data_IF_503018969606
#
_entry.id   IF_503018969606
#
_cell.length_a   1.000
_cell.length_b   1.000
_cell.length_c   1.000
_cell.angle_alpha   90.00
_cell.angle_beta   90.00
_cell.angle_gamma   90.00
#
_symmetry.space_group_name_H-M   'P 1'
#
loop_
_entity.id
_entity.type
_entity.pdbx_description
1 polymer ?
#
# COMPACT_ATOMS: atom_id res chain seq x y z
N UNK A 1 3.29 -23.30 -36.88
CA UNK A 1 3.00 -22.12 -37.14
C UNK A 1 1.17 -22.30 -37.15
N UNK A 2 0.23 -21.44 -36.21
CA UNK A 2 -0.89 -21.70 -36.72
C UNK A 2 -1.41 -20.10 -36.36
N UNK A 3 -0.52 -19.23 -37.02
CA UNK A 3 -0.90 -18.08 -37.64
C UNK A 3 -1.92 -17.72 -38.63
N UNK A 4 -2.93 -16.41 -38.49
CA UNK A 4 -4.05 -15.86 -38.99
C UNK A 4 -4.85 -17.02 -39.37
N UNK A 5 -5.30 -17.82 -38.25
CA UNK A 5 -6.36 -18.08 -38.31
C UNK A 5 -7.62 -17.76 -37.62
N UNK A 6 -7.34 -17.07 -36.86
CA UNK A 6 -8.21 -16.28 -36.27
C UNK A 6 -9.46 -15.29 -37.37
N UNK A 7 -10.31 -16.23 -37.35
CA UNK A 7 -11.43 -14.96 -38.05
C UNK A 7 -12.43 -13.80 -37.50
N UNK A 8 -12.74 -13.28 -37.94
CA UNK A 8 -13.87 -11.98 -37.64
C UNK A 8 -15.18 -12.51 -37.06
N UNK A 9 -15.40 -11.87 -35.84
CA UNK A 9 -16.54 -12.21 -34.97
C UNK A 9 -17.84 -13.39 -35.71
N UNK A 10 -17.92 -13.00 -36.79
CA UNK A 10 -19.39 -13.59 -37.25
C UNK A 10 -18.97 -15.10 -38.09
N UNK A 11 -17.69 -15.12 -38.49
CA UNK A 11 -17.08 -16.59 -39.43
C UNK A 11 -17.21 -17.67 -38.83
N UNK A 12 -17.85 -18.43 -38.83
CA UNK A 12 -17.80 -20.02 -38.80
C UNK A 12 -16.41 -20.40 -38.17
N UNK A 13 -16.12 -21.01 -37.00
CA UNK A 13 -14.94 -21.10 -36.60
C UNK A 13 -14.62 -22.65 -36.95
N UNK A 14 -14.12 -22.56 -38.17
CA UNK A 14 -13.91 -23.36 -38.88
C UNK A 14 -12.35 -23.56 -39.26
N UNK A 15 -10.87 -22.65 -39.12
CA UNK A 15 -9.86 -22.23 -38.80
C UNK A 15 -9.33 -22.61 -37.43
N UNK A 16 -7.95 -22.98 -37.32
CA UNK A 16 -6.77 -22.97 -36.34
C UNK A 16 -7.61 -24.60 -36.04
N UNK A 17 -6.43 -25.00 -35.02
CA UNK A 17 -6.36 -26.11 -33.90
C UNK A 17 -7.67 -25.79 -32.91
N UNK A 18 -7.79 -27.44 -33.23
CA UNK A 18 -9.75 -27.10 -32.19
C UNK A 18 -9.60 -29.23 -31.97
N UNK A 19 -9.67 -29.46 -30.71
CA UNK A 19 -9.74 -30.50 -30.00
C UNK A 19 -11.38 -30.58 -29.51
N UNK A 20 -12.29 -31.63 -29.43
CA UNK A 20 -13.43 -31.86 -28.97
C UNK A 20 -13.20 -31.89 -26.95
N UNK A 21 -12.01 -32.67 -27.17
CA UNK A 21 -11.33 -33.20 -25.94
C UNK A 21 -9.85 -32.48 -25.27
N UNK A 22 -9.18 -32.98 -24.74
CA UNK A 22 -8.04 -32.20 -24.67
C UNK A 22 -6.88 -32.23 -25.85
N UNK A 23 -6.30 -30.78 -26.07
CA UNK A 23 -4.81 -30.36 -26.77
C UNK A 23 -4.13 -30.13 -26.31
N UNK A 24 -2.59 -31.39 -26.75
CA UNK A 24 -1.34 -31.30 -26.13
C UNK A 24 -0.67 -31.14 -27.12
N UNK A 25 -0.16 -29.54 -27.14
CA UNK A 25 1.36 -29.05 -27.90
C UNK A 25 2.60 -28.94 -27.32
N UNK A 26 3.50 -29.47 -27.93
CA UNK A 26 4.67 -29.69 -27.47
C UNK A 26 5.40 -29.32 -28.87
N UNK A 27 6.56 -28.03 -28.33
CA UNK A 27 7.40 -27.65 -29.10
C UNK A 27 8.13 -26.95 -28.56
N UNK A 28 9.24 -26.33 -29.10
CA UNK A 28 10.73 -25.45 -28.78
C UNK A 28 9.77 -23.59 -29.35
N UNK A 29 8.98 -24.00 -30.05
CA UNK A 29 8.77 -22.73 -30.72
C UNK A 29 7.37 -22.88 -30.77
N UNK A 30 5.99 -22.53 -30.17
CA UNK A 30 4.90 -22.11 -30.58
C UNK A 30 4.06 -20.68 -31.36
N UNK A 31 3.53 -20.64 -32.81
CA UNK A 31 3.04 -19.34 -33.08
C UNK A 31 1.91 -19.27 -32.95
N UNK A 32 0.76 -19.18 -32.27
CA UNK A 32 -0.25 -18.77 -32.95
C UNK A 32 -0.71 -17.47 -32.93
N UNK A 33 -0.15 -16.30 -33.50
CA UNK A 33 -0.52 -15.06 -33.67
C UNK A 33 -1.23 -14.69 -34.69
N UNK A 34 -2.26 -13.78 -34.18
CA UNK A 34 -3.45 -14.12 -35.06
C UNK A 34 -4.54 -15.74 -35.32
N UNK A 35 -3.72 -16.74 -34.51
CA UNK A 35 -4.38 -17.77 -35.14
C UNK A 35 -5.29 -18.26 -33.37
N UNK A 36 -5.84 -19.42 -34.11
CA UNK A 36 -6.90 -19.96 -32.25
C UNK A 36 -6.46 -21.40 -32.28
N UNK A 37 -6.25 -21.41 -30.88
CA UNK A 37 -6.32 -23.29 -30.28
C UNK A 37 -7.01 -23.05 -29.42
N UNK A 38 -8.35 -24.08 -29.60
CA UNK A 38 -9.52 -24.58 -28.56
C UNK A 38 -9.40 -25.87 -28.39
N UNK A 39 -9.87 -26.36 -27.30
CA UNK A 39 -9.84 -27.32 -26.74
C UNK A 39 -11.31 -27.64 -25.75
N UNK A 40 -11.64 -28.61 -26.32
CA UNK A 40 -13.03 -28.86 -25.14
C UNK A 40 -12.69 -29.01 -23.38
N UNK A 41 -12.05 -29.71 -23.28
CA UNK A 41 -11.58 -29.84 -21.51
C UNK A 41 -10.55 -29.40 -21.54
N UNK A 42 -9.37 -29.25 -21.92
CA UNK A 42 -7.77 -29.01 -21.64
C UNK A 42 -7.05 -28.70 -22.61
N UNK A 43 -6.50 -27.18 -22.78
CA UNK A 43 -5.08 -26.84 -23.77
C UNK A 43 -3.98 -27.34 -22.61
N UNK A 44 -3.03 -27.86 -23.32
CA UNK A 44 -1.51 -28.06 -22.71
C UNK A 44 -0.49 -27.81 -23.19
N UNK A 45 -0.05 -26.90 -23.38
CA UNK A 45 1.30 -25.71 -24.01
C UNK A 45 2.36 -25.77 -23.66
N UNK A 46 3.61 -26.87 -24.02
CA UNK A 46 4.77 -27.38 -23.34
C UNK A 46 5.76 -26.86 -24.53
N UNK A 47 6.20 -25.36 -23.86
CA UNK A 47 6.97 -24.43 -24.57
C UNK A 47 8.28 -23.94 -24.60
N UNK A 48 9.29 -24.58 -24.95
CA UNK A 48 10.88 -24.41 -24.39
C UNK A 48 11.22 -23.24 -24.33
N UNK A 49 11.24 -22.20 -25.61
CA UNK A 49 11.88 -21.22 -25.95
C UNK A 49 10.70 -20.05 -26.51
N UNK A 50 9.50 -20.13 -27.26
CA UNK A 50 9.02 -19.16 -27.48
C UNK A 50 7.22 -19.32 -27.66
N UNK A 51 6.26 -18.79 -26.75
CA UNK A 51 4.86 -18.73 -27.79
C UNK A 51 4.78 -17.74 -28.25
N UNK A 52 4.38 -17.26 -29.15
CA UNK A 52 3.20 -16.63 -29.91
C UNK A 52 2.09 -16.06 -29.57
N UNK A 53 0.84 -15.69 -28.87
CA UNK A 53 -0.30 -15.53 -29.11
C UNK A 53 -0.80 -14.12 -29.61
N UNK A 54 0.85 -13.24 -29.86
CA UNK A 54 -0.06 -11.68 -30.28
C UNK A 54 -1.44 -12.12 -31.18
N UNK A 55 -2.33 -11.33 -31.04
CA UNK A 55 -3.77 -10.86 -31.70
C UNK A 55 -4.45 -12.12 -31.79
N UNK A 56 -3.81 -13.74 -31.08
CA UNK A 56 -4.17 -15.13 -31.34
C UNK A 56 -5.27 -15.56 -29.90
N UNK A 57 -5.62 -16.58 -30.12
CA UNK A 57 -6.82 -16.61 -29.23
C UNK A 57 -6.29 -18.50 -28.30
N UNK A 58 -6.19 -18.76 -27.31
CA UNK A 58 -6.16 -19.79 -26.65
C UNK A 58 -7.39 -19.91 -25.56
N UNK A 59 -8.25 -21.02 -26.20
CA UNK A 59 -9.60 -21.67 -24.95
C UNK A 59 -9.61 -22.94 -24.77
N UNK A 60 -9.92 -22.86 -23.67
CA UNK A 60 -10.37 -24.04 -23.10
C UNK A 60 -11.11 -24.51 -21.66
N UNK A 61 -11.80 -25.25 -20.58
CA UNK A 61 -12.07 -25.34 -19.99
C UNK A 61 -10.56 -24.98 -18.42
N UNK A 62 -9.74 -25.67 -19.28
CA UNK A 62 -8.02 -25.71 -18.60
C UNK A 62 -7.22 -24.96 -19.43
N UNK A 63 -6.68 -24.13 -19.47
CA UNK A 63 -5.42 -23.66 -20.00
C UNK A 63 -4.32 -23.69 -19.66
N UNK A 64 -3.10 -24.41 -19.97
CA UNK A 64 -1.78 -24.67 -18.95
C UNK A 64 -0.85 -24.62 -20.00
N UNK A 65 0.02 -23.83 -19.57
CA UNK A 65 1.15 -22.90 -20.48
C UNK A 65 2.39 -23.66 -19.54
N UNK A 66 3.17 -24.47 -19.83
CA UNK A 66 4.12 -24.75 -19.00
C UNK A 66 5.83 -24.40 -20.03
N UNK A 67 6.72 -24.61 -19.14
CA UNK A 67 8.24 -24.88 -19.42
C UNK A 67 8.90 -23.06 -19.50
N UNK A 68 10.12 -22.95 -20.24
CA UNK A 68 10.88 -22.10 -19.66
C UNK A 68 10.88 -21.11 -21.58
N UNK A 69 9.45 -20.67 -21.52
CA UNK A 69 9.30 -19.78 -22.58
C UNK A 69 9.23 -18.18 -22.70
N UNK A 70 9.60 -17.54 -23.63
CA UNK A 70 9.01 -16.02 -23.80
C UNK A 70 7.45 -16.54 -23.89
N UNK A 71 6.62 -15.56 -23.55
CA UNK A 71 5.47 -15.63 -24.00
C UNK A 71 4.97 -14.21 -24.41
N UNK A 72 4.23 -14.10 -25.76
CA UNK A 72 3.83 -12.61 -26.10
C UNK A 72 2.54 -12.80 -26.13
N UNK A 73 1.90 -12.64 -25.37
CA UNK A 73 0.00 -12.17 -25.50
C UNK A 73 -0.16 -10.65 -25.64
N UNK A 74 0.56 -10.03 -26.56
CA UNK A 74 0.25 -8.77 -27.06
C UNK A 74 -1.17 -8.58 -27.82
N UNK A 75 -2.36 -7.81 -27.65
CA UNK A 75 -3.97 -7.86 -28.07
C UNK A 75 -4.30 -9.36 -28.36
N UNK A 76 -3.68 -10.40 -27.05
CA UNK A 76 -4.12 -12.23 -27.42
C UNK A 76 -5.44 -12.25 -26.38
N UNK A 77 -5.91 -13.37 -26.41
CA UNK A 77 -6.63 -14.06 -25.60
C UNK A 77 -6.10 -15.33 -25.11
N UNK A 78 -5.79 -15.35 -23.55
CA UNK A 78 -5.79 -16.75 -23.08
C UNK A 78 -6.82 -16.51 -21.77
N UNK A 79 -7.76 -18.18 -22.47
CA UNK A 79 -8.92 -17.82 -21.33
C UNK A 79 -9.10 -19.40 -20.96
N UNK A 80 -9.38 -19.46 -19.74
CA UNK A 80 -9.92 -21.06 -19.06
C UNK A 80 -11.32 -20.18 -18.81
N UNK A 81 -12.12 -21.68 -19.00
CA UNK A 81 -13.37 -21.55 -18.20
C UNK A 81 -13.67 -22.27 -17.11
N UNK A 82 -12.37 -22.25 -15.85
CA UNK A 82 -12.08 -22.85 -14.85
C UNK A 82 -10.46 -22.36 -14.27
N UNK A 83 -9.62 -22.67 -15.32
CA UNK A 83 -8.56 -21.93 -14.91
C UNK A 83 -7.31 -21.90 -16.01
N UNK A 84 -6.61 -20.85 -15.90
CA UNK A 84 -5.42 -20.81 -16.62
C UNK A 84 -4.27 -21.24 -15.74
N UNK A 85 -3.31 -21.90 -16.06
CA UNK A 85 -2.02 -21.92 -15.19
C UNK A 85 -1.00 -21.45 -16.62
N UNK A 86 0.22 -20.83 -15.53
CA UNK A 86 1.07 -20.24 -17.05
C UNK A 86 2.33 -19.98 -16.42
N UNK A 87 3.22 -21.07 -16.42
CA UNK A 87 4.90 -21.19 -16.47
C UNK A 87 5.28 -20.96 -17.10
N UNK A 88 6.27 -19.68 -17.09
CA UNK A 88 6.85 -18.83 -18.08
C UNK A 88 8.36 -18.62 -17.70
N UNK A 89 9.19 -18.21 -18.78
CA UNK A 89 10.35 -17.75 -18.28
C UNK A 89 9.97 -15.69 -18.38
N UNK A 90 9.24 -15.14 -18.80
CA UNK A 90 8.59 -13.96 -19.03
C UNK A 90 7.32 -14.20 -19.79
N UNK A 91 6.33 -13.38 -19.29
CA UNK A 91 5.24 -12.70 -20.58
C UNK A 91 4.93 -11.24 -21.21
N UNK A 92 4.86 -10.94 -22.00
CA UNK A 92 4.61 -9.50 -22.43
C UNK A 92 2.96 -9.75 -22.73
N UNK A 93 2.13 -8.37 -21.89
CA UNK A 93 0.48 -8.59 -22.18
C UNK A 93 -0.03 -7.60 -22.64
N UNK A 94 0.92 -6.32 -23.11
CA UNK A 94 0.42 -5.29 -23.53
C UNK A 94 -0.91 -5.04 -24.57
N UNK A 95 -1.76 -4.44 -23.51
CA UNK A 95 -3.54 -4.93 -23.92
C UNK A 95 -3.71 -6.01 -24.14
N UNK A 96 -3.30 -7.13 -23.80
CA UNK A 96 -3.82 -8.82 -23.86
C UNK A 96 -4.51 -9.20 -22.92
N UNK A 97 -5.04 -10.29 -22.78
CA UNK A 97 -5.95 -10.51 -21.55
C UNK A 97 -6.19 -12.19 -21.41
N UNK A 98 -5.64 -12.15 -20.09
CA UNK A 98 -5.77 -13.14 -19.43
C UNK A 98 -7.19 -13.26 -18.62
N UNK A 99 -7.69 -14.69 -18.73
CA UNK A 99 -8.97 -14.75 -18.11
C UNK A 99 -9.56 -16.24 -17.61
N UNK A 100 -9.58 -16.30 -16.41
CA UNK A 100 -10.32 -17.31 -15.56
C UNK A 100 -11.46 -17.31 -14.34
N UNK A 101 -12.08 -18.24 -13.81
CA UNK A 101 -11.93 -18.37 -12.22
C UNK A 101 -10.79 -18.33 -11.36
N UNK A 102 -9.61 -19.48 -12.00
CA UNK A 102 -8.74 -19.10 -11.21
C UNK A 102 -7.16 -18.82 -12.28
N UNK A 103 -6.16 -17.99 -11.85
CA UNK A 103 -5.24 -17.64 -12.35
C UNK A 103 -3.96 -18.14 -11.51
N UNK A 104 -3.46 -19.18 -12.19
CA UNK A 104 -1.89 -18.94 -11.19
C UNK A 104 -0.55 -18.52 -12.46
N UNK A 105 0.29 -18.08 -12.06
CA UNK A 105 1.04 -17.10 -13.43
C UNK A 105 2.10 -17.35 -12.43
N UNK A 106 3.05 -18.03 -12.87
CA UNK A 106 4.59 -18.19 -12.27
C UNK A 106 5.66 -17.58 -13.46
N UNK A 107 6.44 -16.89 -13.22
CA UNK A 107 7.69 -16.06 -13.83
C UNK A 107 8.99 -15.99 -13.29
N UNK A 108 10.06 -16.49 -14.55
CA UNK A 108 11.56 -16.63 -14.07
C UNK A 108 12.07 -15.54 -13.65
N UNK A 109 11.44 -14.62 -14.86
CA UNK A 109 12.37 -13.30 -14.83
C UNK A 109 11.09 -12.22 -14.35
N UNK A 110 11.77 -10.34 -14.08
CA UNK A 110 10.37 -9.52 -13.62
C UNK A 110 8.96 -9.94 -14.60
N UNK A 111 7.96 -9.28 -14.08
CA UNK A 111 6.68 -9.07 -14.75
C UNK A 111 6.19 -7.34 -14.77
N UNK A 112 5.78 -7.59 -15.69
CA UNK A 112 5.27 -5.47 -15.60
C UNK A 112 3.54 -5.65 -15.90
N UNK A 113 2.60 -5.47 -15.11
CA UNK A 113 1.55 -5.70 -15.39
C UNK A 113 0.98 -4.29 -15.54
N UNK A 114 0.92 -3.63 -17.11
CA UNK A 114 0.97 -2.49 -18.00
C UNK A 114 -0.62 -1.96 -17.43
N UNK A 115 -0.73 -0.74 -17.62
CA UNK A 115 -2.07 -0.07 -17.42
C UNK A 115 -3.33 -0.75 -18.70
N UNK A 116 -3.02 -1.72 -19.73
CA UNK A 116 -3.64 -1.86 -20.87
C UNK A 116 -4.07 -3.25 -20.49
N UNK A 117 -3.56 -4.05 -19.97
CA UNK A 117 -3.47 -5.27 -19.85
C UNK A 117 -4.56 -6.02 -18.89
N UNK A 118 -5.17 -6.77 -18.88
CA UNK A 118 -6.50 -7.29 -18.31
C UNK A 118 -6.08 -8.79 -17.75
N UNK A 119 -5.74 -8.69 -16.59
CA UNK A 119 -5.49 -10.21 -15.86
C UNK A 119 -7.27 -10.08 -15.11
N UNK A 120 -8.04 -11.48 -15.13
CA UNK A 120 -9.71 -11.44 -14.80
C UNK A 120 -9.83 -12.81 -14.37
N UNK A 121 -9.99 -12.79 -13.03
CA UNK A 121 -10.02 -14.11 -12.19
C UNK A 121 -11.03 -13.31 -11.02
N UNK A 122 -11.47 -14.70 -10.21
CA UNK A 122 -11.97 -14.78 -8.91
C UNK A 122 -11.21 -14.43 -7.95
N UNK A 123 -9.84 -15.69 -7.96
CA UNK A 123 -9.07 -16.17 -7.52
C UNK A 123 -7.19 -15.61 -8.36
N UNK A 124 -6.57 -14.80 -8.18
CA UNK A 124 -5.36 -14.65 -9.10
C UNK A 124 -3.97 -14.86 -7.92
N UNK A 125 -3.21 -15.76 -8.58
CA UNK A 125 -1.74 -15.92 -7.24
C UNK A 125 -1.11 -15.39 -8.92
N UNK A 126 0.23 -14.31 -8.36
CA UNK A 126 0.80 -14.32 -9.08
C UNK A 126 2.51 -14.49 -8.52
N UNK A 127 3.50 -14.90 -9.06
CA UNK A 127 4.80 -15.29 -8.59
C UNK A 127 5.73 -14.76 -9.78
N UNK A 128 6.33 -13.85 -9.05
CA UNK A 128 7.67 -13.81 -10.17
C UNK A 128 9.07 -13.99 -9.33
N UNK A 129 10.06 -14.54 -9.97
CA UNK A 129 12.05 -14.54 -9.06
C UNK A 129 12.30 -13.11 -9.13
N UNK A 130 11.68 -12.07 -9.97
CA UNK A 130 12.45 -10.94 -10.19
C UNK A 130 11.65 -9.81 -9.87
N UNK A 131 11.39 -8.41 -9.97
CA UNK A 131 10.69 -7.64 -9.67
C UNK A 131 9.53 -7.58 -9.92
N UNK A 132 8.33 -7.24 -9.57
CA UNK A 132 6.96 -7.14 -9.90
C UNK A 132 6.71 -5.44 -9.89
N UNK A 133 6.15 -4.94 -11.57
CA UNK A 133 5.93 -3.79 -11.21
C UNK A 133 4.27 -3.55 -12.28
N UNK A 134 3.23 -2.96 -10.84
CA UNK A 134 2.41 -2.49 -11.32
C UNK A 134 2.11 -1.13 -11.59
N UNK A 135 1.68 -1.00 -12.95
CA UNK A 135 0.98 0.43 -13.51
C UNK A 135 -0.02 0.40 -13.93
N UNK A 136 -1.36 -0.45 -13.43
CA UNK A 136 -2.43 -0.87 -13.67
C UNK A 136 -3.22 -1.21 -12.50
N UNK A 137 -4.84 -1.73 -13.11
CA UNK A 137 -5.40 -1.94 -11.86
C UNK A 137 -5.52 -3.86 -11.89
N UNK A 138 -4.86 -3.80 -11.09
CA UNK A 138 -4.69 -5.60 -11.18
C UNK A 138 -5.53 -5.93 -10.17
N UNK A 139 -6.94 -6.58 -10.06
CA UNK A 139 -8.11 -6.65 -9.07
C UNK A 139 -8.35 -7.84 -9.34
N UNK A 140 -8.67 -9.02 -8.30
CA UNK A 140 -9.26 -9.96 -8.08
C UNK A 140 -10.75 -9.69 -7.46
N UNK A 141 -11.30 -10.84 -7.92
CA UNK A 141 -12.95 -10.47 -7.45
C UNK A 141 -12.93 -11.23 -6.14
N UNK A 142 -11.87 -12.20 -5.67
CA UNK A 142 -12.10 -12.98 -4.53
C UNK A 142 -10.79 -12.73 -3.56
N UNK A 143 -9.73 -13.20 -4.64
CA UNK A 143 -8.50 -13.61 -3.66
C UNK A 143 -7.07 -12.89 -4.73
N UNK A 144 -6.22 -12.04 -4.08
CA UNK A 144 -5.93 -11.70 -4.95
C UNK A 144 -4.18 -12.10 -4.07
N UNK A 145 -3.26 -12.59 -5.30
CA UNK A 145 -1.59 -13.01 -3.97
C UNK A 145 -0.80 -12.67 -5.07
N UNK A 146 -0.03 -12.10 -4.51
CA UNK A 146 1.26 -11.60 -5.21
C UNK A 146 2.51 -11.86 -4.30
N UNK A 147 3.68 -12.75 -5.48
CA UNK A 147 4.95 -12.85 -4.42
C UNK A 147 5.86 -12.65 -5.36
N UNK A 148 7.10 -11.57 -5.46
CA UNK A 148 8.11 -10.96 -5.95
C UNK A 148 9.39 -11.01 -5.38
N UNK A 149 10.73 -11.08 -5.60
CA UNK A 149 11.97 -10.25 -5.07
C UNK A 149 11.14 -8.80 -4.49
N UNK A 150 11.16 -7.98 -5.29
CA UNK A 150 10.75 -6.81 -4.94
C UNK A 150 9.28 -6.43 -5.82
N UNK A 151 8.94 -5.60 -5.28
CA UNK A 151 7.55 -5.14 -5.63
C UNK A 151 7.36 -3.37 -5.85
N UNK A 152 7.29 -2.88 -6.90
CA UNK A 152 6.47 -1.93 -7.06
C UNK A 152 5.23 -0.93 -7.86
N UNK A 153 4.21 -0.72 -6.86
CA UNK A 153 2.86 -0.52 -6.81
C UNK A 153 2.90 1.20 -7.60
N UNK A 154 2.78 1.73 -8.36
CA UNK A 154 3.51 2.56 -9.26
C UNK A 154 2.14 4.00 -8.55
N UNK A 155 2.02 4.95 -8.78
CA UNK A 155 1.11 6.11 -9.02
C UNK A 155 0.04 5.56 -9.84
N UNK A 156 -0.79 6.32 -9.16
CA UNK A 156 -2.04 5.44 -10.06
C UNK A 156 -2.31 4.00 -10.57
N UNK A 157 -1.80 3.22 -10.13
CA UNK A 157 -2.13 1.76 -10.07
C UNK A 157 -2.53 1.22 -8.99
N UNK A 158 -3.21 0.02 -8.40
CA UNK A 158 -4.25 -0.41 -7.80
C UNK A 158 -3.24 -2.04 -7.43
N UNK A 159 -3.76 -2.61 -6.50
CA UNK A 159 -3.80 -4.14 -5.96
C UNK A 159 -4.43 -4.24 -5.30
N UNK A 160 -5.96 -4.86 -5.63
CA UNK A 160 -7.03 -4.69 -4.93
C UNK A 160 -7.56 -6.55 -4.65
N UNK A 161 -8.09 -6.96 -3.42
CA UNK A 161 -8.91 -7.99 -3.69
C UNK A 161 -10.44 -7.81 -3.35
N UNK A 162 -11.47 -7.47 -4.57
CA UNK A 162 -12.95 -7.07 -3.74
C UNK A 162 -13.67 -8.06 -3.44
N UNK A 163 -13.16 -9.31 -2.69
CA UNK A 163 -14.52 -9.81 -1.95
C UNK A 163 -14.79 -9.36 -0.98
N UNK A 164 -16.30 -9.52 -0.36
CA UNK A 164 -16.54 -8.79 0.39
C UNK A 164 -17.35 -9.42 1.88
N UNK A 165 -16.47 -10.65 1.81
CA UNK A 165 -16.27 -11.22 3.25
C UNK A 165 -14.65 -11.54 3.95
N UNK A 166 -14.40 -11.88 5.11
CA UNK A 166 -13.39 -11.98 5.37
C UNK A 166 -12.57 -13.78 5.01
N UNK A 167 -13.18 -14.60 4.48
CA UNK A 167 -12.77 -15.45 3.71
C UNK A 167 -12.33 -15.59 2.31
N UNK A 168 -13.01 -14.39 1.86
CA UNK A 168 -12.75 -14.25 0.16
C UNK A 168 -11.98 -13.27 -0.20
N UNK A 169 -12.08 -11.87 1.09
CA UNK A 169 -11.49 -10.61 0.68
C UNK A 169 -9.59 -10.68 1.14
N UNK A 170 -9.33 -11.70 0.58
CA UNK A 170 -7.89 -11.79 1.14
C UNK A 170 -6.89 -11.21 0.08
N UNK A 171 -5.97 -9.93 0.34
CA UNK A 171 -5.11 -9.74 -0.24
C UNK A 171 -3.69 -10.07 0.43
N UNK A 172 -2.76 -10.74 -0.44
CA UNK A 172 -1.83 -11.28 0.28
C UNK A 172 -0.49 -10.37 -0.65
N UNK A 173 0.38 -9.54 -0.54
CA UNK A 173 1.71 -9.22 -1.30
C UNK A 173 2.60 -9.27 -0.17
N UNK A 174 3.61 -10.28 -1.03
CA UNK A 174 4.93 -10.68 -0.17
C UNK A 174 6.20 -10.16 -1.03
N UNK A 175 6.70 -9.33 -1.07
CA UNK A 175 8.50 -9.31 -1.34
C UNK A 175 9.62 -10.09 -0.60
N UNK A 176 10.30 -10.41 -1.35
CA UNK A 176 11.52 -10.98 -0.57
C UNK A 176 12.66 -10.14 -0.47
N UNK A 177 12.28 -9.03 -1.11
CA UNK A 177 13.41 -7.89 -0.34
C UNK A 177 11.98 -6.32 -0.30
N UNK A 178 11.99 -5.67 -1.14
CA UNK A 178 11.52 -4.63 -0.67
C UNK A 178 10.06 -4.30 -1.61
N UNK A 179 9.15 -3.68 -0.87
CA UNK A 179 8.07 -3.11 -1.85
C UNK A 179 7.72 -1.66 -1.15
N UNK A 180 7.61 -1.40 -2.74
CA UNK A 180 7.15 -0.02 -2.43
C UNK A 180 5.99 0.46 -3.10
N UNK A 181 5.16 1.35 -2.69
CA UNK A 181 3.44 1.82 -2.75
C UNK A 181 3.11 3.63 -2.80
N UNK A 182 3.13 3.42 -4.18
CA UNK A 182 2.49 4.63 -4.41
C UNK A 182 1.30 4.91 -4.93
N UNK A 183 0.43 3.94 -4.96
CA UNK A 183 -0.42 3.70 -5.62
C UNK A 183 -1.72 3.10 -4.00
N UNK A 184 -2.72 2.26 -4.71
CA UNK A 184 -3.51 1.74 -4.07
C UNK A 184 -3.36 0.24 -3.79
N UNK A 185 -3.14 -0.21 -2.12
CA UNK A 185 -3.65 -1.72 -2.14
C UNK A 185 -4.88 -1.53 -0.89
N UNK A 186 -5.58 -2.46 -1.39
CA UNK A 186 -7.07 -3.03 -0.56
C UNK A 186 -7.36 -4.31 -0.80
N UNK A 187 -7.59 -4.89 0.10
CA UNK A 187 -8.48 -5.55 0.86
C UNK A 187 -9.65 -6.05 1.89
N UNK A 188 -10.07 -6.63 2.08
CA UNK A 188 -11.03 -6.85 3.60
C UNK A 188 -9.42 -7.00 4.37
N UNK A 189 -8.97 -8.37 4.10
CA UNK A 189 -7.61 -8.96 4.88
C UNK A 189 -6.55 -8.22 3.93
N UNK A 190 -6.02 -7.31 4.48
CA UNK A 190 -4.74 -6.78 3.89
C UNK A 190 -3.27 -7.16 4.22
N UNK A 191 -2.58 -8.07 4.19
CA UNK A 191 -1.36 -8.57 4.59
C UNK A 191 0.15 -8.85 3.73
N UNK A 192 1.00 -7.55 4.08
CA UNK A 192 1.84 -7.05 3.15
C UNK A 192 3.11 -7.65 4.08
N UNK A 193 3.80 -8.77 3.33
CA UNK A 193 5.23 -8.59 3.93
C UNK A 193 6.56 -8.21 3.13
N UNK A 194 7.15 -7.75 3.73
CA UNK A 194 8.86 -7.22 2.77
C UNK A 194 10.30 -7.63 3.80
N UNK A 195 10.69 -8.54 2.78
CA UNK A 195 12.18 -8.84 3.93
C UNK A 195 12.91 -7.75 4.24
N UNK A 196 12.75 -6.68 3.51
CA UNK A 196 13.85 -5.36 4.13
C UNK A 196 13.13 -4.27 4.30
N UNK A 197 12.44 -3.53 3.04
CA UNK A 197 11.99 -2.53 3.45
C UNK A 197 10.10 -2.20 2.95
N UNK A 198 9.39 -1.90 3.64
CA UNK A 198 8.08 -1.62 3.53
C UNK A 198 8.07 0.30 2.75
N UNK A 199 7.89 0.86 2.25
CA UNK A 199 7.89 1.70 1.43
C UNK A 199 6.66 2.24 1.08
N UNK A 200 5.38 3.35 1.86
CA UNK A 200 4.51 3.80 1.57
C UNK A 200 4.64 5.34 1.16
N UNK A 201 4.84 5.60 0.20
CA UNK A 201 5.35 6.40 -0.12
C UNK A 201 4.33 7.79 -1.14
N UNK A 202 3.83 8.86 -0.37
CA UNK A 202 3.27 10.22 -1.44
C UNK A 202 1.98 10.04 -1.42
N UNK A 203 1.51 9.18 -2.29
CA UNK A 203 -0.24 9.35 -2.83
C UNK A 203 -0.41 7.44 -2.33
N UNK A 204 0.29 6.95 -1.57
CA UNK A 204 0.65 5.54 -1.43
C UNK A 204 -0.96 5.43 -0.44
N UNK A 205 -2.00 4.58 -0.50
CA UNK A 205 -3.05 4.41 0.32
C UNK A 205 -2.83 2.62 0.47
N UNK A 206 -2.36 1.88 1.89
CA UNK A 206 -2.78 1.17 2.31
C UNK A 206 -4.11 0.58 3.29
N UNK A 207 -4.99 -0.03 2.74
CA UNK A 207 -6.77 -0.35 3.62
C UNK A 207 -7.17 -2.08 3.48
N UNK A 208 -7.78 -1.71 4.69
CA UNK A 208 -8.42 -3.01 4.50
C UNK A 208 -9.11 -2.88 6.16
N UNK A 209 -10.09 -4.13 5.89
CA UNK A 209 -10.90 -4.16 7.73
C UNK A 209 -9.35 -4.83 8.88
N UNK A 210 -8.69 -5.93 8.18
CA UNK A 210 -7.33 -5.78 8.92
C UNK A 210 -6.22 -5.63 8.12
N UNK A 211 -5.59 -4.74 8.54
CA UNK A 211 -4.25 -4.83 7.42
C UNK A 211 -3.47 -5.21 8.49
N UNK A 212 -2.02 -6.00 8.35
CA UNK A 212 -1.47 -6.44 9.02
C UNK A 212 0.07 -6.24 7.98
N UNK A 213 1.31 -5.41 8.50
CA UNK A 213 2.49 -5.19 7.43
C UNK A 213 3.83 -5.88 8.48
N UNK A 214 4.51 -6.73 8.02
CA UNK A 214 5.64 -6.97 8.50
C UNK A 214 6.62 -6.70 7.51
N UNK A 215 7.67 -6.10 7.82
CA UNK A 215 9.08 -5.76 7.40
C UNK A 215 10.28 -5.54 8.28
N UNK A 216 11.01 -5.21 8.04
CA UNK A 216 12.63 -5.07 8.60
C UNK A 216 12.18 -3.23 8.72
N UNK A 217 12.07 -2.53 7.85
CA UNK A 217 11.84 -1.34 8.12
C UNK A 217 10.84 -0.92 7.43
N UNK A 218 9.67 -0.44 7.82
CA UNK A 218 8.37 0.44 7.50
C UNK A 218 8.66 1.86 7.45
N UNK A 219 8.85 2.50 5.88
CA UNK A 219 8.44 4.45 6.19
C UNK A 219 7.11 4.51 5.42
N UNK A 220 6.37 5.03 6.32
CA UNK A 220 5.65 5.72 5.54
C UNK A 220 5.55 7.07 5.37
N UNK A 221 6.02 7.90 4.58
CA UNK A 221 6.37 8.72 4.12
C UNK A 221 6.30 9.57 2.99
N UNK A 222 5.67 11.22 2.68
CA UNK A 222 5.75 11.82 1.48
C UNK A 222 7.28 11.62 0.86
N UNK A 223 7.21 11.90 -0.50
CA UNK A 223 9.04 11.86 -1.45
C UNK A 223 9.37 13.09 -1.14
N UNK A 224 8.99 14.38 -0.94
CA UNK A 224 9.33 15.53 -0.97
C UNK A 224 7.93 16.38 -0.58
N UNK A 225 8.49 18.03 -0.79
CA UNK A 225 8.11 19.18 -0.88
C UNK A 225 6.35 19.29 -1.86
N UNK A 226 4.95 19.52 -1.20
CA UNK A 226 4.06 19.63 -2.35
C UNK A 226 3.46 17.74 -2.63
N UNK A 227 4.30 17.08 -2.10
CA UNK A 227 4.08 15.70 -2.59
C UNK A 227 2.48 15.49 -1.10
N UNK A 228 1.27 14.73 -1.40
CA UNK A 228 0.70 13.92 -0.61
C UNK A 228 1.25 13.28 0.69
N UNK A 229 0.71 13.20 1.24
CA UNK A 229 1.33 12.53 2.78
C UNK A 229 0.62 10.83 2.29
N UNK A 230 1.41 9.87 2.61
CA UNK A 230 0.76 8.12 2.38
C UNK A 230 -0.20 7.91 3.78
N UNK A 231 -0.84 7.37 3.59
CA UNK A 231 -2.01 6.63 4.59
C UNK A 231 -2.08 5.17 4.11
N UNK A 232 -1.58 4.52 5.83
CA UNK A 232 -2.33 2.99 6.19
C UNK A 232 -3.73 3.40 7.10
N UNK A 233 -4.49 2.45 6.79
CA UNK A 233 -5.84 2.39 7.75
C UNK A 233 -6.40 1.18 7.75
N UNK A 234 -6.98 0.46 8.55
CA UNK A 234 -7.51 -0.50 8.95
C UNK A 234 -9.10 0.00 9.59
N UNK A 235 -9.95 -0.47 9.00
CA UNK A 235 -11.50 -0.75 9.86
C UNK A 235 -11.66 -0.97 10.73
N UNK A 236 -11.37 -2.39 11.05
CA UNK A 236 -10.84 -2.85 12.26
C UNK A 236 -9.83 -3.10 13.56
N UNK A 237 -8.48 -3.50 12.57
CA UNK A 237 -7.63 -3.79 13.24
C UNK A 237 -6.01 -3.33 12.19
N UNK A 238 -5.24 -2.62 12.96
CA UNK A 238 -3.88 -2.97 12.09
C UNK A 238 -2.86 -3.21 13.03
N UNK A 239 -2.46 -4.28 12.70
CA UNK A 239 -0.88 -4.64 13.07
C UNK A 239 -0.08 -4.53 12.05
N UNK A 240 0.62 -4.23 12.71
CA UNK A 240 2.33 -3.54 12.69
C UNK A 240 3.78 -4.25 13.49
N UNK A 241 4.28 -5.57 12.89
CA UNK A 241 4.98 -5.74 13.08
C UNK A 241 6.88 -5.87 12.58
N UNK A 242 7.24 -4.74 13.15
CA UNK A 242 8.48 -4.12 12.18
C UNK A 242 9.74 -3.64 13.30
N UNK A 243 10.86 -3.87 12.99
CA UNK A 243 11.78 -3.33 13.42
C UNK A 243 12.49 -1.74 13.65
N UNK A 244 12.18 -1.40 12.82
CA UNK A 244 11.58 0.05 12.91
C UNK A 244 10.85 0.79 12.06
N UNK A 245 9.86 1.63 13.08
CA UNK A 245 9.08 2.58 12.04
C UNK A 245 9.07 3.86 11.91
N UNK A 246 9.01 4.20 10.69
CA UNK A 246 9.11 5.98 10.23
C UNK A 246 8.05 6.32 9.72
N UNK A 247 6.98 7.27 10.68
CA UNK A 247 5.65 7.73 9.95
C UNK A 247 6.45 9.05 10.31
N UNK A 248 6.55 9.54 9.07
CA UNK A 248 7.28 11.26 9.14
C UNK A 248 6.85 11.62 7.60
N UNK A 249 6.71 12.80 8.19
CA UNK A 249 6.01 13.87 6.94
C UNK A 249 6.99 14.05 5.78
N UNK A 250 8.17 14.16 6.09
CA UNK A 250 9.71 14.77 5.15
C UNK A 250 11.01 14.10 5.78
N UNK A 251 11.14 12.86 5.03
CA UNK A 251 12.80 11.94 5.99
C UNK A 251 13.67 12.91 5.27
N UNK A 252 13.74 14.04 4.27
CA UNK A 252 14.97 14.91 3.61
C UNK A 252 14.93 15.99 4.45
N UNK A 253 14.23 16.62 5.58
CA UNK A 253 14.02 17.58 6.17
C UNK A 253 14.71 17.22 7.88
N UNK A 254 15.73 16.74 8.31
CA UNK A 254 15.76 17.24 9.67
C UNK A 254 15.86 18.83 10.19
N UNK A 255 14.43 18.97 10.82
CA UNK A 255 14.23 19.85 11.39
C UNK A 255 13.77 21.36 10.37
N UNK A 256 13.29 21.07 9.44
CA UNK A 256 12.44 22.67 9.00
C UNK A 256 11.04 22.14 8.13
N UNK A 257 10.03 22.00 9.02
CA UNK A 257 8.40 21.69 8.49
C UNK A 257 7.87 22.36 7.19
N UNK A 258 7.58 22.33 6.39
CA UNK A 258 7.13 22.92 5.17
C UNK A 258 5.75 23.23 5.62
N UNK A 259 5.12 24.27 5.65
CA UNK A 259 3.79 25.06 6.11
C UNK A 259 2.85 24.42 4.91
N UNK A 260 3.51 24.37 3.39
CA UNK A 260 3.09 23.72 2.07
C UNK A 260 2.22 21.93 2.32
N UNK A 261 2.59 21.38 3.22
CA UNK A 261 2.64 20.21 3.47
C UNK A 261 1.05 20.23 3.20
N UNK A 262 0.39 19.21 2.26
CA UNK A 262 -1.08 19.06 2.39
C UNK A 262 -1.07 17.54 2.64
N UNK A 263 -0.83 17.48 4.01
CA UNK A 263 -1.37 16.20 4.98
C UNK A 263 0.09 16.21 5.74
N UNK A 264 -0.39 14.94 6.89
CA UNK A 264 0.59 14.13 7.30
C UNK A 264 0.44 12.79 7.66
N UNK A 265 1.55 11.86 7.54
CA UNK A 265 1.54 10.57 6.97
C UNK A 265 0.76 9.93 8.22
N UNK A 266 -0.40 8.81 7.65
CA UNK A 266 -1.16 8.61 8.53
C UNK A 266 -0.95 6.89 9.05
N UNK A 267 -1.61 6.82 10.08
CA UNK A 267 -1.35 4.88 10.52
C UNK A 267 -2.96 5.39 11.14
N UNK A 268 -3.92 4.74 10.71
CA UNK A 268 -4.87 4.81 11.38
C UNK A 268 -5.72 3.64 11.56
N UNK A 269 -6.45 3.06 12.98
CA UNK A 269 -7.50 2.28 12.88
C UNK A 269 -8.86 2.83 13.72
N UNK A 270 -10.01 2.03 13.05
CA UNK A 270 -10.77 2.26 13.71
C UNK A 270 -11.36 1.37 14.41
N UNK A 271 -10.72 0.33 14.97
CA UNK A 271 -10.34 -0.59 15.90
C UNK A 271 -9.17 -0.55 16.73
N UNK A 272 -8.47 -1.31 17.07
CA UNK A 272 -7.63 -1.55 17.35
C UNK A 272 -6.27 -1.60 16.88
N UNK A 273 -4.99 -0.97 17.23
CA UNK A 273 -3.84 -0.84 16.84
C UNK A 273 -2.90 -1.39 17.57
N UNK A 274 -2.26 -2.25 17.27
CA UNK A 274 -0.63 -3.04 17.49
C UNK A 274 -0.06 -2.47 17.05
N UNK A 275 1.24 -2.43 17.57
CA UNK A 275 3.04 -1.84 17.06
C UNK A 275 3.72 -3.25 17.86
N UNK A 276 4.48 -4.05 17.26
CA UNK A 276 5.49 -4.71 17.35
C UNK A 276 6.58 -5.07 16.82
N UNK A 277 7.73 -5.74 17.05
CA UNK A 277 8.66 -6.33 16.51
C UNK A 277 8.43 -7.13 15.23
N UNK A 278 7.42 -8.22 15.11
CA UNK A 278 6.69 -9.36 14.30
C UNK A 278 5.77 -9.41 14.18
N UNK A 279 5.62 -10.17 12.99
CA UNK A 279 3.74 -10.69 13.42
C UNK A 279 3.97 -12.37 13.53
N UNK A 280 2.57 -12.80 14.22
CA UNK A 280 2.36 -14.51 14.84
C UNK A 280 1.91 -14.80 13.23
N UNK A 281 1.73 -16.09 13.52
CA UNK A 281 0.87 -16.60 12.41
C UNK A 281 -0.54 -16.20 12.37
N UNK A 282 -0.88 -15.58 13.03
CA UNK A 282 -2.55 -14.82 13.17
C UNK A 282 -2.76 -13.58 12.19
N UNK A 283 -1.22 -13.01 11.85
CA UNK A 283 -0.82 -11.37 11.58
C UNK A 283 -1.05 -10.77 12.25
N UNK A 284 -1.21 -11.28 13.85
CA UNK A 284 -1.32 -10.13 14.91
C UNK A 284 -0.11 -9.58 15.20
N UNK A 285 0.28 -8.50 15.65
CA UNK A 285 1.72 -7.20 16.32
C UNK A 285 2.12 -8.50 17.23
N UNK A 286 3.35 -8.70 17.41
CA UNK A 286 4.29 -9.73 18.69
C UNK A 286 5.61 -8.54 18.70
N UNK A 287 6.34 -9.47 20.00
CA UNK A 287 7.76 -9.31 20.14
C UNK A 287 7.68 -7.59 19.96
N UNK A 288 8.73 -6.64 20.16
CA UNK A 288 9.04 -5.51 20.50
C UNK A 288 9.62 -4.73 19.38
N UNK A 289 9.48 -3.61 18.74
CA UNK A 289 9.84 -2.80 17.53
C UNK A 289 11.56 -2.04 18.18
N UNK A 290 12.24 -2.11 17.39
CA UNK A 290 13.79 -1.63 17.70
C UNK A 290 13.28 0.22 18.07
N UNK A 291 12.72 0.39 16.98
CA UNK A 291 12.51 2.30 17.78
C UNK A 291 11.36 2.96 16.09
N UNK A 292 10.27 3.39 17.09
CA UNK A 292 9.16 4.52 15.98
C UNK A 292 9.60 5.48 16.21
N UNK A 293 9.56 6.15 15.39
CA UNK A 293 9.60 7.44 14.84
C UNK A 293 8.49 8.00 14.00
N UNK A 294 7.80 8.89 14.81
CA UNK A 294 6.58 9.27 14.47
C UNK A 294 6.26 10.94 14.63
N UNK A 295 7.00 12.06 13.96
CA UNK A 295 7.30 13.09 13.56
C UNK A 295 6.74 14.11 12.72
N UNK A 296 5.51 15.04 13.37
CA UNK A 296 4.69 15.48 12.61
C UNK A 296 3.97 14.71 11.80
N UNK A 297 3.30 14.03 12.17
CA UNK A 297 2.45 12.64 11.56
C UNK A 297 1.41 11.95 12.27
N UNK A 298 0.95 11.12 12.26
CA UNK A 298 -0.51 10.81 13.12
C UNK A 298 -0.39 9.53 13.12
N UNK A 299 -0.49 8.85 14.71
CA UNK A 299 -0.64 7.28 14.62
C UNK A 299 -2.18 7.74 15.80
N UNK A 300 -2.93 7.21 15.50
CA UNK A 300 -4.56 6.69 15.69
C UNK A 300 -5.35 5.78 15.83
N UNK A 301 -5.66 5.76 16.80
CA UNK A 301 -6.86 4.39 17.14
C UNK A 301 -7.86 4.76 17.93
N UNK A 302 -9.18 4.23 17.30
CA UNK A 302 -10.61 4.69 17.63
C UNK A 302 -11.14 3.74 18.74
N UNK A 303 -10.09 2.53 19.27
CA UNK A 303 -10.18 1.48 20.52
C UNK A 303 -9.00 1.50 21.16
N UNK A 304 -8.75 0.51 21.40
CA UNK A 304 -7.05 0.32 22.32
C UNK A 304 -5.94 0.15 21.35
N UNK A 305 -4.84 0.87 21.69
CA UNK A 305 -3.53 1.18 21.11
C UNK A 305 -2.92 0.12 22.02
N UNK A 306 -2.09 -0.72 21.62
CA UNK A 306 -0.85 -1.15 22.02
C UNK A 306 0.70 -1.09 21.20
N UNK A 307 1.47 -0.42 21.79
CA UNK A 307 2.53 -0.07 21.17
C UNK A 307 3.55 -0.96 22.28
N UNK A 308 4.72 -1.54 21.84
CA UNK A 308 5.68 -2.50 22.33
C UNK A 308 7.22 -1.96 21.07
N UNK A 309 7.95 -0.83 21.87
CA UNK A 309 9.28 -0.68 21.33
C UNK A 309 9.90 -0.38 22.30
N UNK A 310 11.33 -0.97 21.94
CA UNK A 310 12.99 -0.08 22.74
C UNK A 310 12.94 1.19 23.07
N UNK A 311 12.36 1.63 21.87
CA UNK A 311 13.00 3.25 21.76
C UNK A 311 11.65 3.93 20.91
N UNK A 312 10.89 5.05 21.32
CA UNK A 312 9.84 5.65 20.60
C UNK A 312 10.21 7.36 20.79
N UNK A 313 10.28 7.65 19.33
CA UNK A 313 10.04 9.28 19.18
C UNK A 313 9.02 9.85 18.98
N UNK A 314 7.99 10.37 19.48
CA UNK A 314 6.57 11.40 19.07
C UNK A 314 6.83 12.93 19.53
N UNK A 315 7.15 13.70 17.98
CA UNK A 315 6.95 14.81 18.52
C UNK A 315 6.10 15.99 17.00
N UNK A 316 6.26 17.11 17.50
CA UNK A 316 6.21 17.53 16.41
C UNK A 316 7.68 18.68 16.38
N UNK A 317 8.14 18.40 14.73
CA UNK A 317 9.56 19.39 14.76
C UNK A 317 9.52 20.54 14.25
N UNK A 318 8.53 20.62 14.06
CA UNK A 318 7.77 22.27 13.98
C UNK A 318 7.55 23.28 14.83
N UNK A 319 7.64 22.56 16.16
CA UNK A 319 7.13 23.32 17.19
C UNK A 319 8.15 24.26 17.65
N UNK A 320 7.51 25.21 17.20
CA UNK A 320 8.62 26.74 17.17
C UNK A 320 7.47 27.51 18.79
N UNK A 321 8.25 27.61 20.00
CA UNK A 321 7.62 28.79 20.56
C UNK A 321 8.13 29.91 19.89
N UNK A 322 6.93 30.69 19.42
CA UNK A 322 7.09 31.97 19.31
C UNK A 322 7.13 33.09 20.43
N UNK A 323 7.67 33.18 21.17
CA UNK A 323 7.82 34.12 22.11
C UNK A 323 7.57 36.04 21.23
N UNK A 324 6.00 36.12 20.94
CA UNK A 324 5.56 37.68 20.84
C UNK A 324 5.70 38.24 21.45
N UNK A 325 6.87 39.33 21.59
CA UNK A 325 6.94 40.38 22.70
C UNK A 325 5.30 41.02 21.68
N UNK A 326 4.30 41.19 22.50
CA UNK A 326 3.39 41.79 22.09
C UNK A 326 3.35 43.26 23.25
N UNK A 327 3.55 44.34 22.16
CA UNK A 327 3.95 45.25 22.83
C UNK A 327 3.47 45.84 24.29
N UNK A 328 3.50 45.94 24.80
CA UNK A 328 2.90 45.85 26.72
C UNK A 328 2.51 47.58 25.84
N UNK A 329 1.12 48.03 25.96
CA UNK A 329 0.16 48.21 26.54
C UNK A 329 -0.78 47.38 27.52
N UNK A 330 -0.59 46.89 28.70
CA UNK A 330 -1.09 45.93 29.33
C UNK A 330 -2.27 46.61 30.21
N UNK A 331 -3.75 47.17 29.28
CA UNK A 331 -4.77 47.47 30.25
C UNK A 331 -5.21 46.57 30.77
N UNK A 332 -4.90 47.10 32.14
CA UNK A 332 -5.53 45.84 33.09
C UNK A 332 -6.96 45.87 33.49
N UNK A 333 -7.47 44.53 32.84
CA UNK A 333 -8.53 44.33 33.00
C UNK A 333 -9.83 43.46 34.09
N UNK A 334 -9.00 43.28 34.79
CA UNK A 334 -9.36 42.37 35.81
C UNK A 334 -8.53 42.59 37.64
N UNK A 335 -9.38 43.22 38.05
CA UNK A 335 -8.52 43.11 39.00
C UNK A 335 -9.28 42.41 40.68
N UNK A 336 -8.57 41.36 41.07
CA UNK A 336 -9.00 40.27 42.23
C UNK A 336 -8.48 41.11 43.60
N UNK A 337 -9.15 41.13 44.57
CA UNK A 337 -9.03 41.72 46.08
C UNK A 337 -9.40 40.47 46.39
N UNK A 338 -7.80 40.23 47.34
CA UNK A 338 -7.94 38.82 48.33
C UNK A 338 -7.21 39.53 49.20
N UNK A 339 -8.27 40.12 50.82
CA UNK A 339 -7.53 40.30 52.06
C UNK A 339 -6.93 41.37 51.71
N UNK A 340 -5.54 41.68 51.54
CA UNK A 340 -4.46 42.82 51.42
C UNK A 340 -3.58 41.89 50.49
N UNK A 341 -4.02 42.09 49.44
CA UNK A 341 -3.26 41.66 48.16
C UNK A 341 -4.39 42.01 46.91
N UNK A 342 -3.40 42.58 46.18
CA UNK A 342 -4.58 42.81 44.74
C UNK A 342 -3.50 42.00 43.47
N UNK A 343 -4.78 41.47 42.68
CA UNK A 343 -4.04 40.95 41.72
C UNK A 343 -4.76 41.12 40.72
N UNK A 344 -3.70 41.52 39.32
CA UNK A 344 -4.28 41.97 38.07
C UNK A 344 -4.43 40.36 37.45
N UNK A 345 -5.23 40.56 36.54
CA UNK A 345 -5.12 40.24 35.14
C UNK A 345 -5.20 41.00 33.78
N UNK A 346 -4.20 40.78 33.06
CA UNK A 346 -3.95 41.41 31.47
C UNK A 346 -5.18 40.25 30.55
N UNK A 347 -5.47 40.60 29.73
CA UNK A 347 -6.75 40.43 28.56
C UNK A 347 -5.54 39.33 27.88
N UNK A 348 -3.87 40.01 27.95
CA UNK A 348 -2.98 38.79 26.84
C UNK A 348 -2.26 37.59 27.61
N UNK A 349 -2.75 37.40 29.03
CA UNK A 349 -2.25 36.62 30.05
C UNK A 349 -2.94 35.50 30.46
N UNK A 350 -4.34 35.44 29.81
CA UNK A 350 -5.31 34.67 30.00
C UNK A 350 -4.74 32.93 29.12
N UNK A 351 -3.59 33.26 28.99
CA UNK A 351 -2.57 32.05 28.79
C UNK A 351 -1.75 31.67 29.40
N UNK A 352 -1.19 32.83 30.25
CA UNK A 352 -0.04 33.01 31.03
C UNK A 352 -0.08 32.81 32.45
N UNK A 353 -0.44 32.49 33.51
CA UNK A 353 -0.96 32.18 34.59
C UNK A 353 0.45 32.78 35.51
N UNK A 354 0.76 34.09 35.10
CA UNK A 354 1.56 34.84 35.52
C UNK A 354 0.86 35.84 36.57
N UNK A 355 1.32 35.95 37.92
CA UNK A 355 0.63 36.84 38.81
C UNK A 355 1.65 38.10 39.62
N UNK A 356 1.36 39.36 39.59
CA UNK A 356 1.74 40.57 39.83
C UNK A 356 1.18 40.76 40.92
N UNK A 357 2.01 41.28 42.38
CA UNK A 357 0.90 41.95 43.15
C UNK A 357 1.60 43.33 42.98
N UNK A 358 0.60 44.48 42.90
CA UNK A 358 1.18 46.02 42.66
C UNK A 358 0.25 46.58 44.16
N UNK A 359 0.89 47.91 44.53
CA UNK A 359 -0.38 48.81 44.94
C UNK A 359 -0.98 49.62 44.24
N UNK A 360 -2.30 49.91 44.89
CA UNK A 360 -3.14 50.53 44.06
C UNK A 360 -2.86 52.12 44.06
N UNK A 361 -2.55 52.74 44.31
CA UNK A 361 -2.00 54.07 44.64
C UNK A 361 -0.31 54.23 43.33
N UNK A 362 0.65 53.54 43.85
CA UNK A 362 1.45 53.78 42.96
C UNK A 362 1.77 53.13 41.58
N UNK A 363 0.98 51.69 41.43
CA UNK A 363 1.02 50.96 40.44
C UNK A 363 2.56 50.15 40.63
N UNK A 364 3.31 49.90 41.49
CA UNK A 364 4.34 49.69 41.91
C UNK A 364 4.31 47.91 42.28
N UNK A 365 5.22 46.95 41.65
CA UNK A 365 4.88 45.84 42.14
C UNK A 365 5.49 45.15 43.17
N UNK A 366 5.04 44.86 44.12
CA UNK A 366 4.70 44.72 45.35
C UNK A 366 5.19 43.46 45.47
N UNK A 367 5.34 42.42 44.59
CA UNK A 367 5.84 40.78 44.56
C UNK A 367 5.88 40.00 43.17
N UNK A 368 6.74 38.98 43.04
CA UNK A 368 6.34 38.24 41.38
C UNK A 368 5.74 36.97 42.26
N UNK A 369 4.85 36.27 41.62
CA UNK A 369 4.45 35.03 41.99
C UNK A 369 4.08 34.30 40.48
N UNK A 370 4.82 33.98 39.70
CA UNK A 370 3.76 33.22 38.62
C UNK A 370 4.36 31.26 38.58
N UNK A 371 3.22 30.65 37.95
CA UNK A 371 3.70 29.97 37.33
C UNK A 371 3.30 29.68 36.00
N UNK A 372 4.29 28.78 35.01
CA UNK A 372 4.56 28.83 34.03
C UNK A 372 3.67 27.49 33.63
N UNK A 373 2.29 27.65 33.08
CA UNK A 373 1.97 26.43 32.43
C UNK A 373 1.61 26.35 31.32
N UNK A 374 2.91 25.33 30.38
CA UNK A 374 2.80 25.17 29.20
C UNK A 374 1.47 24.06 28.99
N UNK A 375 1.26 24.46 27.75
CA UNK A 375 0.13 23.86 27.19
C UNK A 375 0.58 23.15 25.81
#
# INVERSE_FOLDING_TARGET
SNSDTKQAPDAILSQGMKAEGDATLTAAVIDNSKGQVVAGNAATLNVSQTLNNANGRIESNRVQVNGNANVDNTSGLIKGHEQVGLTAKSLTNTGGQLRAPTLNLAFNDSFTHGATDKLEADNLSLTTQGEFINQGKLAAAKRLAVTAQNIDNQKDASLISAGTDPESGNLIITATNDLKNRGLINGINTYLTAGNTLNNLSDGRIYGDHVAIKADTLNNTPEGNGTPAPVIAARQQLDIGVKQLNNNPNPDRAGKFNSDFNGQAQLLSNGELHIGGDLDNSYQAVGSAQTITNLGATIQSSKDMYIKTDSLLNGNPTFQKINEVISAKDEIKWQFKDDDKKRFFFENELRKSSWDYYTKDTNEKLGEDYKEYNY
#
